data_IF_524176503467
#
_entry.id   IF_524176503467
#
_cell.length_a   1.000
_cell.length_b   1.000
_cell.length_c   1.000
_cell.angle_alpha   90.00
_cell.angle_beta   90.00
_cell.angle_gamma   90.00
#
_symmetry.space_group_name_H-M   'P 1'
#
loop_
_entity.id
_entity.type
_entity.pdbx_description
1 polymer ?
#
# COMPACT_ATOMS: atom_id res chain seq x y z
N UNK A 1 15.63 12.46 10.87
CA UNK A 1 16.38 10.84 11.14
C UNK A 1 14.92 9.48 10.76
N UNK A 2 15.20 8.71 9.91
CA UNK A 2 14.21 7.71 9.85
C UNK A 2 14.55 6.46 10.88
N UNK A 3 13.07 6.39 11.07
CA UNK A 3 13.14 5.36 12.18
C UNK A 3 13.93 3.65 11.78
N UNK A 4 13.73 3.54 10.01
CA UNK A 4 14.18 2.61 9.30
C UNK A 4 15.90 2.71 9.27
N UNK A 5 16.32 3.71 9.80
CA UNK A 5 17.97 3.58 9.82
C UNK A 5 18.27 2.97 11.21
N UNK A 6 18.03 3.21 11.98
CA UNK A 6 17.60 2.64 13.50
C UNK A 6 17.92 1.07 14.05
N UNK A 7 16.96 0.88 12.69
CA UNK A 7 16.75 -0.81 12.50
C UNK A 7 17.69 -1.58 11.76
N UNK A 8 18.96 -1.12 11.28
CA UNK A 8 20.26 -1.73 10.63
C UNK A 8 20.41 -2.83 11.81
N UNK A 9 19.69 -4.29 11.32
CA UNK A 9 19.89 -5.51 11.53
C UNK A 9 21.34 -5.48 10.68
N UNK A 10 22.97 -5.66 11.85
CA UNK A 10 23.72 -5.58 10.61
C UNK A 10 24.17 -6.82 9.73
N UNK A 11 22.85 -6.99 8.92
CA UNK A 11 22.65 -8.10 8.45
C UNK A 11 22.33 -8.49 7.15
N UNK A 12 21.52 -6.94 6.56
CA UNK A 12 21.11 -6.99 5.37
C UNK A 12 22.05 -6.69 4.46
N UNK A 13 21.91 -8.00 3.28
CA UNK A 13 22.91 -7.75 1.99
C UNK A 13 22.85 -6.54 1.02
N UNK A 14 23.43 -5.47 0.85
CA UNK A 14 23.25 -4.70 0.06
C UNK A 14 22.18 -3.20 0.43
N UNK A 15 22.87 -2.38 -0.04
CA UNK A 15 21.81 -1.26 0.12
C UNK A 15 20.63 -0.95 -0.89
N UNK A 16 20.53 -1.99 -1.83
CA UNK A 16 19.76 -1.76 -2.95
C UNK A 16 18.55 -2.97 -2.10
N UNK A 17 17.19 -2.42 -2.77
CA UNK A 17 15.57 -2.33 -2.17
C UNK A 17 15.40 -4.29 -3.04
N UNK A 18 15.44 -4.92 -1.60
CA UNK A 18 14.68 -6.26 -1.81
C UNK A 18 13.39 -6.80 -2.81
N UNK A 19 12.63 -5.52 -3.08
CA UNK A 19 11.94 -5.83 -3.64
C UNK A 19 11.91 -5.51 -5.27
N UNK A 20 12.65 -4.55 -5.65
CA UNK A 20 12.84 -4.58 -6.88
C UNK A 20 14.02 -4.53 -7.83
N UNK A 21 15.58 -4.78 -6.51
CA UNK A 21 16.80 -4.86 -6.72
C UNK A 21 17.34 -3.88 -7.76
N UNK A 22 16.68 -3.43 -8.30
CA UNK A 22 16.92 -1.89 -8.92
C UNK A 22 17.34 -0.54 -8.40
N UNK A 23 17.72 0.05 -6.87
CA UNK A 23 17.71 1.46 -6.53
C UNK A 23 17.90 0.95 -5.21
N UNK A 24 18.40 2.01 -4.62
CA UNK A 24 18.70 1.82 -2.91
C UNK A 24 17.15 2.18 -2.04
N UNK A 25 17.64 1.18 -1.64
CA UNK A 25 16.29 1.11 -0.61
C UNK A 25 16.21 2.77 0.84
N UNK A 26 15.10 3.52 0.36
CA UNK A 26 14.43 4.29 1.05
C UNK A 26 13.07 4.12 1.28
N UNK A 27 12.67 4.78 2.52
CA UNK A 27 11.49 4.96 2.46
C UNK A 27 10.66 5.60 1.08
N UNK A 28 11.21 6.57 0.69
CA UNK A 28 10.19 6.48 -0.34
C UNK A 28 10.54 5.69 -1.51
N UNK A 29 11.42 5.56 -1.63
CA UNK A 29 11.49 4.52 -2.59
C UNK A 29 10.93 3.33 -2.22
N UNK A 30 11.12 2.40 -1.25
CA UNK A 30 10.12 1.13 -0.83
C UNK A 30 8.59 1.42 -1.06
N UNK A 31 7.84 2.42 -0.23
CA UNK A 31 6.73 2.80 -0.21
C UNK A 31 6.09 3.17 -1.34
N UNK A 32 6.94 3.83 -2.04
CA UNK A 32 6.32 5.00 -3.58
C UNK A 32 6.59 5.03 -4.66
N UNK A 33 8.04 4.84 -4.67
CA UNK A 33 8.62 4.61 -5.83
C UNK A 33 9.24 3.28 -6.80
N UNK A 34 9.23 2.44 -6.10
CA UNK A 34 10.09 1.09 -6.32
C UNK A 34 8.84 0.40 -7.54
N UNK A 35 9.10 -0.17 -8.24
CA UNK A 35 8.56 -0.74 -9.40
C UNK A 35 7.18 -1.39 -8.98
N UNK A 36 8.43 -2.38 -7.60
CA UNK A 36 6.53 -2.94 -7.07
C UNK A 36 5.58 -2.28 -6.74
N UNK A 37 6.53 -1.43 -5.62
CA UNK A 37 5.02 -0.06 -5.12
C UNK A 37 4.16 0.62 -5.91
N UNK A 38 5.11 0.80 -6.88
CA UNK A 38 4.19 2.14 -8.05
C UNK A 38 3.84 0.82 -8.80
N UNK A 39 3.12 -0.28 -8.70
CA UNK A 39 2.53 -1.25 -9.82
C UNK A 39 0.95 -1.35 -8.48
N UNK A 40 1.42 -1.69 -7.34
CA UNK A 40 -0.03 -1.55 -6.26
C UNK A 40 -0.87 -0.07 -6.25
N UNK A 41 0.22 0.97 -6.04
CA UNK A 41 -0.44 2.07 -6.36
C UNK A 41 -1.28 2.46 -7.75
N UNK A 42 -0.08 2.20 -8.60
CA UNK A 42 -1.26 2.43 -9.95
C UNK A 42 -2.48 1.62 -10.24
N UNK A 43 -2.46 0.37 -9.47
CA UNK A 43 -3.70 0.04 -9.38
C UNK A 43 -5.19 0.41 -8.67
N UNK A 44 -4.73 1.05 -7.62
CA UNK A 44 -5.44 1.43 -6.45
C UNK A 44 -6.01 2.98 -6.72
N UNK A 45 -5.06 4.09 -7.38
CA UNK A 45 -5.15 5.11 -8.25
C UNK A 45 -6.05 4.82 -8.78
N UNK A 46 -5.98 4.14 -9.58
CA UNK A 46 -6.92 3.58 -11.12
C UNK A 46 -8.58 3.25 -10.23
N UNK A 47 -8.30 2.10 -9.31
CA UNK A 47 -9.92 1.50 -8.95
C UNK A 47 -10.36 3.00 -8.38
N UNK A 48 -9.73 4.02 -7.26
CA UNK A 48 -9.97 5.15 -6.95
C UNK A 48 -10.43 6.44 -7.93
N UNK A 49 -10.22 6.12 -9.26
CA UNK A 49 -10.67 7.11 -9.90
C UNK A 49 -9.66 8.13 -9.59
N UNK A 50 -8.31 8.55 -9.20
CA UNK A 50 -7.36 9.21 -8.91
C UNK A 50 -6.63 9.61 -10.02
N UNK A 51 -5.91 10.90 -10.16
CA UNK A 51 -5.24 11.27 -11.53
C UNK A 51 -3.69 10.77 -11.34
N UNK A 52 -3.34 10.61 -10.44
CA UNK A 52 -1.47 10.13 -10.11
C UNK A 52 -1.59 9.12 -8.54
N UNK A 53 -0.54 8.23 -9.03
CA UNK A 53 -0.24 7.69 -7.51
C UNK A 53 1.05 8.42 -6.79
N UNK A 54 0.81 8.50 -5.74
CA UNK A 54 1.86 9.12 -5.42
C UNK A 54 3.15 8.61 -5.00
N UNK A 55 4.25 9.95 -5.33
CA UNK A 55 5.38 9.48 -5.44
C UNK A 55 6.46 9.52 -4.10
N UNK A 56 5.46 10.15 -3.04
CA UNK A 56 6.65 9.91 -1.72
C UNK A 56 5.43 10.34 -0.62
N UNK A 57 5.95 10.26 0.74
CA UNK A 57 5.13 10.44 1.73
C UNK A 57 4.38 12.11 1.59
N UNK A 58 4.65 12.97 1.24
CA UNK A 58 4.00 14.17 1.16
C UNK A 58 3.53 13.84 0.35
N UNK A 59 3.31 13.59 -1.06
CA UNK A 59 1.96 13.46 -1.90
C UNK A 59 1.04 12.39 -1.93
N UNK A 60 1.44 11.15 -0.82
CA UNK A 60 0.07 10.56 -0.76
C UNK A 60 -0.47 11.44 0.84
N UNK A 61 -0.42 12.09 1.60
CA UNK A 61 -0.92 12.87 2.68
C UNK A 61 -1.64 14.02 2.27
N UNK A 62 -0.99 14.81 0.93
CA UNK A 62 -1.25 16.03 0.27
C UNK A 62 -2.14 15.12 -0.83
N UNK A 63 -1.55 15.84 -1.87
CA UNK A 63 -2.41 15.55 -3.33
C UNK A 63 -3.42 14.55 -3.50
N UNK A 64 -2.75 13.49 -3.02
CA UNK A 64 -3.40 12.47 -3.47
C UNK A 64 -4.74 12.00 -2.56
N UNK A 65 -4.52 12.09 -1.10
CA UNK A 65 -5.62 12.11 -0.33
C UNK A 65 -6.80 13.21 -0.73
N UNK A 66 -5.84 14.53 -0.79
CA UNK A 66 -6.89 15.91 -1.23
C UNK A 66 -7.81 15.44 -2.18
N UNK A 67 -6.98 14.47 -3.51
CA UNK A 67 -8.27 14.09 -4.80
C UNK A 67 -8.92 13.36 -4.00
N UNK A 68 -8.89 12.47 -3.39
CA UNK A 68 -9.92 11.99 -2.54
C UNK A 68 -10.73 12.79 -2.16
N UNK A 69 -12.42 12.13 -2.47
CA UNK A 69 -13.98 12.47 -2.15
C UNK A 69 -14.06 13.19 -0.50
N UNK A 70 -14.70 13.86 -0.14
CA UNK A 70 -14.46 13.74 1.19
C UNK A 70 -15.22 12.70 2.31
N UNK A 71 -16.31 12.37 1.51
CA UNK A 71 -16.86 11.36 2.01
C UNK A 71 -16.46 9.94 1.83
N UNK A 72 -15.64 10.15 1.09
CA UNK A 72 -14.35 8.55 0.84
C UNK A 72 -13.43 8.65 1.35
N UNK A 73 -12.96 9.73 2.05
CA UNK A 73 -11.64 9.78 2.89
C UNK A 73 -11.00 9.06 4.03
N UNK A 74 -11.91 8.71 4.66
CA UNK A 74 -11.60 7.17 5.51
C UNK A 74 -11.43 6.09 4.99
N UNK A 75 -12.11 5.50 4.00
CA UNK A 75 -11.79 4.14 3.25
C UNK A 75 -10.50 4.55 2.45
N UNK A 76 -10.63 5.77 1.59
CA UNK A 76 -8.99 6.20 1.24
C UNK A 76 -7.65 5.83 2.21
N UNK A 77 -7.90 6.46 3.53
CA UNK A 77 -6.62 6.05 4.48
C UNK A 77 -6.64 4.82 4.93
N UNK A 78 -7.64 4.06 5.07
CA UNK A 78 -7.28 2.39 5.17
C UNK A 78 -6.71 2.04 3.87
N UNK A 79 -7.39 2.13 2.59
CA UNK A 79 -6.29 1.75 1.46
C UNK A 79 -4.89 2.37 1.43
N UNK A 80 -4.03 3.53 1.77
CA UNK A 80 -3.16 3.81 2.17
C UNK A 80 -2.39 2.73 3.43
N UNK A 81 -3.10 3.04 4.21
CA UNK A 81 -2.42 1.68 5.14
C UNK A 81 -2.34 0.62 5.07
N UNK A 82 -3.53 -0.41 4.23
CA UNK A 82 -3.47 -1.83 4.05
C UNK A 82 -1.98 -1.76 2.57
N UNK A 83 -1.85 -0.97 2.05
CA UNK A 83 -0.94 -0.80 1.13
C UNK A 83 0.76 -1.05 1.21
N UNK A 84 0.84 -0.12 2.19
CA UNK A 84 1.60 0.03 3.17
C UNK A 84 2.22 -0.88 3.97
N UNK A 85 1.17 -1.05 4.98
CA UNK A 85 1.33 -2.56 5.92
C UNK A 85 1.50 -3.74 5.15
N UNK A 86 1.51 -4.29 3.73
CA UNK A 86 1.48 -4.57 3.39
C UNK A 86 2.91 -5.43 2.30
N UNK A 87 3.22 -3.89 1.90
CA UNK A 87 4.58 -3.75 1.17
C UNK A 87 5.88 -4.14 2.18
N UNK A 88 5.30 -3.09 3.76
CA UNK A 88 6.23 -3.51 4.54
C UNK A 88 6.63 -5.16 5.17
N UNK A 89 5.33 -5.88 5.30
CA UNK A 89 5.17 -7.52 5.38
C UNK A 89 5.86 -8.31 3.92
N UNK A 90 5.84 -7.31 2.98
CA UNK A 90 6.28 -8.30 1.67
C UNK A 90 8.13 -8.18 2.11
N UNK A 91 8.43 -6.80 2.02
CA UNK A 91 10.03 -6.68 2.06
C UNK A 91 10.45 -7.63 3.51
N UNK A 92 9.48 -7.52 4.98
CA UNK A 92 10.60 -8.18 5.85
C UNK A 92 10.24 -9.94 5.78
N UNK A 93 9.11 -10.43 4.94
CA UNK A 93 8.89 -11.47 4.45
C UNK A 93 10.58 -11.91 3.34
N UNK A 94 10.69 -10.86 3.08
CA UNK A 94 12.20 -11.33 1.95
C UNK A 94 13.37 -11.33 2.77
N UNK A 95 13.41 -10.29 3.94
CA UNK A 95 14.77 -10.57 4.53
C UNK A 95 14.67 -11.18 5.38
N UNK A 96 13.67 -11.66 5.89
CA UNK A 96 13.96 -12.71 7.23
C UNK A 96 13.43 -13.80 6.86
N UNK A 97 13.06 -14.29 6.35
CA UNK A 97 12.28 -15.35 5.39
C UNK A 97 12.75 -15.54 3.85
N UNK A 98 13.40 -15.40 3.62
CA UNK A 98 13.90 -15.29 1.90
C UNK A 98 12.38 -15.66 0.92
N UNK A 99 11.13 -15.32 1.51
CA UNK A 99 10.01 -15.88 0.54
C UNK A 99 9.74 -13.64 -0.03
N UNK A 100 9.95 -14.02 -1.47
CA UNK A 100 9.42 -13.23 -1.89
C UNK A 100 8.18 -13.59 -2.92
N UNK A 101 7.50 -12.46 -3.36
CA UNK A 101 6.31 -12.26 -3.51
C UNK A 101 5.85 -11.19 -4.73
N UNK A 102 5.37 -11.78 -5.65
CA UNK A 102 4.48 -11.16 -6.48
C UNK A 102 4.03 -9.85 -6.30
N UNK A 103 3.83 -8.71 -7.24
CA UNK A 103 3.16 -7.37 -6.87
C UNK A 103 1.67 -7.67 -7.30
N UNK A 104 1.42 -8.61 -7.96
CA UNK A 104 -0.16 -9.01 -7.91
C UNK A 104 -0.26 -9.59 -6.56
N UNK A 105 0.17 -10.66 -6.48
CA UNK A 105 -0.03 -11.58 -4.91
C UNK A 105 -0.32 -10.59 -3.91
N UNK A 106 0.62 -9.45 -3.77
CA UNK A 106 0.25 -8.56 -2.55
C UNK A 106 -1.07 -7.66 -3.02
N UNK A 107 -1.21 -7.19 -4.02
CA UNK A 107 -2.43 -6.69 -4.24
C UNK A 107 -3.96 -7.40 -4.14
N UNK A 108 -3.72 -8.83 -4.28
CA UNK A 108 -4.72 -10.05 -3.78
C UNK A 108 -4.83 -9.88 -2.51
N UNK A 109 -3.69 -9.73 -1.71
CA UNK A 109 -3.68 -9.62 -0.08
C UNK A 109 -4.27 -8.45 0.35
N UNK A 110 -4.24 -7.20 -0.29
CA UNK A 110 -4.66 -5.91 0.30
C UNK A 110 -6.39 -5.82 0.36
N UNK A 111 -6.49 -6.22 -1.35
CA UNK A 111 -8.30 -6.44 -1.79
C UNK A 111 -8.70 -7.02 -0.50
N UNK A 112 -8.15 -8.27 -0.01
CA UNK A 112 -8.63 -9.34 1.20
C UNK A 112 -8.90 -8.52 2.36
N UNK A 113 -7.63 -7.92 2.65
CA UNK A 113 -7.61 -7.17 4.22
C UNK A 113 -8.26 -6.05 4.46
N UNK A 114 -8.70 -5.51 3.24
CA UNK A 114 -9.57 -4.50 3.34
C UNK A 114 -10.79 -4.48 3.41
N UNK A 115 -11.46 -5.78 2.27
CA UNK A 115 -12.33 -6.50 2.73
C UNK A 115 -12.80 -7.08 4.24
N UNK A 116 -11.36 -7.34 4.58
CA UNK A 116 -12.23 -7.89 6.23
C UNK A 116 -11.59 -6.78 7.23
N UNK A 117 -11.45 -5.81 6.80
CA UNK A 117 -11.53 -4.56 7.82
C UNK A 117 -12.38 -3.89 7.64
N UNK A 118 -13.44 -4.10 6.40
CA UNK A 118 -14.90 -3.49 6.08
C UNK A 118 -15.74 -4.24 7.20
N UNK A 119 -15.34 -5.78 6.70
CA UNK A 119 -16.21 -6.74 7.26
C UNK A 119 -16.00 -6.67 8.75
N UNK A 120 -15.13 -6.02 9.36
CA UNK A 120 -15.05 -6.50 11.14
C UNK A 120 -15.18 -4.76 11.30
N UNK A 121 -15.47 -4.14 10.75
CA UNK A 121 -15.49 -2.48 11.37
C UNK A 121 -17.15 -2.16 12.14
N UNK A 122 -17.13 -1.23 13.00
CA UNK A 122 -18.39 -1.28 13.94
C UNK A 122 -19.16 -0.56 12.92
N UNK A 123 -20.27 -0.83 13.17
CA UNK A 123 -21.71 -0.03 12.07
C UNK A 123 -21.70 1.34 11.85
N UNK A 124 -21.36 2.15 12.84
CA UNK A 124 -21.32 3.35 12.39
C UNK A 124 -19.87 4.21 11.14
N UNK A 125 -19.15 3.10 11.66
CA UNK A 125 -17.57 2.87 10.37
C UNK A 125 -18.34 2.86 9.16
N UNK A 126 -18.71 1.76 9.07
CA UNK A 126 -19.07 0.78 7.85
C UNK A 126 -20.09 1.33 6.97
N UNK A 127 -21.06 2.05 7.75
CA UNK A 127 -22.04 3.38 6.49
C UNK A 127 -21.21 4.25 6.21
N UNK A 128 -19.51 4.31 6.66
CA UNK A 128 -18.86 5.20 5.61
C UNK A 128 -17.94 5.40 4.76
N UNK A 129 -17.91 3.85 5.30
CA UNK A 129 -16.84 3.17 4.47
C UNK A 129 -17.86 2.41 2.56
N UNK A 130 -18.64 2.88 2.31
CA UNK A 130 -19.89 2.19 2.00
C UNK A 130 -19.45 2.06 0.26
N UNK A 131 -18.62 3.58 -0.41
CA UNK A 131 -18.44 3.21 -1.79
C UNK A 131 -17.36 2.95 -2.41
N UNK A 132 -16.47 2.25 -2.14
CA UNK A 132 -15.10 1.59 -2.38
C UNK A 132 -15.22 0.34 -1.85
N UNK A 133 -16.40 0.10 -1.22
CA UNK A 133 -16.58 -1.45 -1.17
C UNK A 133 -17.16 -2.22 -1.99
N UNK A 134 -17.88 -1.18 -2.84
CA UNK A 134 -18.74 -1.75 -4.62
C UNK A 134 -17.40 -1.77 -5.62
N UNK A 135 -16.53 -0.67 -5.62
CA UNK A 135 -15.26 -0.87 -6.56
C UNK A 135 -14.24 -2.04 -6.19
N UNK A 136 -13.67 -2.38 -4.92
CA UNK A 136 -13.05 -3.72 -4.64
C UNK A 136 -14.08 -4.77 -4.76
N UNK A 137 -15.46 -4.90 -4.13
CA UNK A 137 -16.04 -6.03 -4.52
C UNK A 137 -16.21 -5.89 -6.08
N UNK A 138 -16.16 -5.45 -6.88
CA UNK A 138 -16.33 -6.01 -8.53
C UNK A 138 -14.63 -6.20 -9.38
N UNK A 139 -13.79 -5.90 -8.64
CA UNK A 139 -12.45 -5.99 -8.74
C UNK A 139 -12.22 -7.74 -8.30
N UNK A 140 -12.88 -8.28 -7.70
CA UNK A 140 -12.70 -9.79 -7.38
C UNK A 140 -13.81 -10.70 -7.98
N UNK A 141 -14.26 -10.32 -8.59
CA UNK A 141 -15.63 -11.06 -9.75
C UNK A 141 -15.22 -11.99 -11.07
N UNK A 142 -14.01 -11.70 -10.99
CA UNK A 142 -13.13 -11.86 -12.47
C UNK A 142 -11.83 -12.50 -12.37
#
# INVERSE_FOLDING_TARGET
MDNLERRRCNRLPTATCVLCHLAIETMDHLFFQCSFARHIWGYFTRLCQLPDAPRDRIAVWGDWRAAVRPTCRLTGDLIVKAIVWSIWLARNACIFNAITMSSDAILYKIDHLLLFWFSSAPEGTREKLDFATSAIHRSLEF
#
